data_IF_048269684409
#
_entry.id   IF_048269684409
#
_cell.length_a   1.000
_cell.length_b   1.000
_cell.length_c   1.000
_cell.angle_alpha   90.00
_cell.angle_beta   90.00
_cell.angle_gamma   90.00
#
_symmetry.space_group_name_H-M   'P 1'
#
loop_
_entity.id
_entity.type
_entity.pdbx_description
1 polymer ?
#
# COMPACT_ATOMS: atom_id res chain seq x y z
N UNK A 1 -19.29 18.63 -6.93
CA UNK A 1 -19.51 16.96 -5.73
C UNK A 1 -19.21 16.21 -6.98
N UNK A 2 -17.67 15.37 -6.97
CA UNK A 2 -17.83 14.01 -7.54
C UNK A 2 -18.23 13.12 -7.48
N UNK A 3 -19.25 11.91 -7.93
CA UNK A 3 -19.60 10.96 -7.90
C UNK A 3 -18.36 9.71 -7.56
N UNK A 4 -18.24 9.36 -6.68
CA UNK A 4 -17.59 8.17 -6.90
C UNK A 4 -17.63 6.99 -7.97
N UNK A 5 -16.63 6.42 -8.85
CA UNK A 5 -16.58 6.01 -10.24
C UNK A 5 -16.04 4.56 -9.62
N UNK A 6 -16.46 3.33 -10.48
CA UNK A 6 -16.17 1.90 -10.24
C UNK A 6 -15.37 1.69 -11.73
N UNK A 7 -13.77 1.09 -11.63
CA UNK A 7 -12.75 0.73 -12.08
C UNK A 7 -13.51 0.36 -13.65
N UNK A 8 -14.89 -0.62 -13.77
CA UNK A 8 -15.39 -1.27 -14.69
C UNK A 8 -15.46 0.23 -15.66
N UNK A 9 -16.18 1.18 -14.96
CA UNK A 9 -16.86 2.54 -15.57
C UNK A 9 -15.68 3.47 -16.14
N UNK A 10 -14.89 3.80 -15.07
CA UNK A 10 -13.14 4.26 -15.47
C UNK A 10 -12.78 3.75 -16.59
N UNK A 11 -12.21 2.73 -16.93
CA UNK A 11 -11.87 1.87 -17.67
C UNK A 11 -12.40 2.02 -18.91
N UNK A 12 -13.63 2.36 -19.41
CA UNK A 12 -14.57 2.47 -20.16
C UNK A 12 -14.35 4.10 -21.09
N UNK A 13 -13.96 4.80 -19.96
CA UNK A 13 -14.30 6.68 -20.59
C UNK A 13 -12.76 6.42 -21.75
N UNK A 14 -13.32 7.15 -22.35
CA UNK A 14 -12.08 8.23 -23.15
C UNK A 14 -10.96 8.50 -22.30
N UNK A 15 -9.54 9.43 -22.84
CA UNK A 15 -8.65 9.75 -22.30
C UNK A 15 -9.56 10.97 -21.29
N UNK A 16 -10.05 12.09 -22.45
CA UNK A 16 -10.66 13.20 -22.07
C UNK A 16 -11.47 13.02 -20.94
N UNK A 17 -12.99 12.23 -20.40
CA UNK A 17 -13.60 12.05 -19.47
C UNK A 17 -13.21 11.88 -18.30
N UNK A 18 -11.73 10.92 -18.48
CA UNK A 18 -10.76 10.26 -17.35
C UNK A 18 -10.39 11.73 -17.16
N UNK A 19 -9.72 12.53 -17.93
CA UNK A 19 -9.32 13.36 -17.31
C UNK A 19 -9.90 14.44 -16.42
N UNK A 20 -10.84 14.90 -16.70
CA UNK A 20 -11.81 15.43 -16.63
C UNK A 20 -12.50 15.08 -15.46
N UNK A 21 -13.05 13.30 -15.26
CA UNK A 21 -12.95 13.24 -13.69
C UNK A 21 -11.89 13.12 -12.75
N UNK A 22 -11.06 12.77 -13.14
CA UNK A 22 -9.88 12.75 -11.84
C UNK A 22 -9.32 14.51 -11.35
N UNK A 23 -9.86 15.57 -12.60
CA UNK A 23 -9.35 16.96 -12.41
C UNK A 23 -10.43 17.14 -11.18
N UNK A 24 -12.18 16.91 -11.67
CA UNK A 24 -12.81 17.59 -10.45
C UNK A 24 -13.02 16.62 -9.41
N UNK A 25 -12.52 15.20 -9.02
CA UNK A 25 -11.76 14.50 -7.75
C UNK A 25 -11.36 15.30 -7.04
N UNK A 26 -9.96 15.78 -8.05
CA UNK A 26 -9.20 16.54 -7.31
C UNK A 26 -9.22 18.08 -6.53
N UNK A 27 -10.18 18.45 -7.61
CA UNK A 27 -10.69 19.83 -7.08
C UNK A 27 -11.55 19.57 -5.67
N UNK A 28 -12.07 18.90 -5.60
CA UNK A 28 -13.04 18.42 -4.51
C UNK A 28 -12.22 17.71 -3.31
N UNK A 29 -11.11 17.77 -3.22
CA UNK A 29 -10.08 17.02 -2.45
C UNK A 29 -10.70 17.14 -0.67
N UNK A 30 -11.38 18.33 -0.54
CA UNK A 30 -11.75 19.08 1.20
C UNK A 30 -12.97 18.37 1.34
N UNK A 31 -13.42 18.25 0.08
CA UNK A 31 -15.19 18.15 0.17
C UNK A 31 -15.50 17.30 0.70
N UNK A 32 -14.75 15.71 -0.07
CA UNK A 32 -15.31 14.66 -0.98
C UNK A 32 -13.88 14.01 -0.59
N UNK A 33 -13.18 13.84 0.81
CA UNK A 33 -11.82 13.03 0.77
C UNK A 33 -12.40 11.67 0.63
N UNK A 34 -13.28 10.97 0.97
CA UNK A 34 -13.90 9.55 0.75
C UNK A 34 -13.42 9.28 -0.66
N UNK A 35 -14.14 10.04 -1.58
CA UNK A 35 -13.98 10.21 -2.99
C UNK A 35 -12.61 10.08 -3.16
N UNK A 36 -12.01 11.14 -3.09
CA UNK A 36 -10.42 11.48 -3.35
C UNK A 36 -9.48 10.13 -2.90
N UNK A 37 -10.01 9.62 -1.62
CA UNK A 37 -8.87 8.44 -1.39
C UNK A 37 -9.05 6.98 -1.89
N UNK A 38 -10.52 7.15 -2.30
CA UNK A 38 -10.77 5.62 -3.36
C UNK A 38 -10.55 5.80 -4.48
N UNK A 39 -10.31 7.08 -5.43
CA UNK A 39 -9.88 7.25 -6.68
C UNK A 39 -8.46 7.12 -6.60
N UNK A 40 -8.01 7.62 -5.84
CA UNK A 40 -6.37 7.46 -5.34
C UNK A 40 -6.13 6.21 -5.42
N UNK A 41 -6.36 5.30 -4.19
CA UNK A 41 -6.55 3.67 -4.26
C UNK A 41 -6.53 2.96 -5.41
N UNK A 42 -7.48 3.14 -5.77
CA UNK A 42 -8.21 2.60 -7.44
C UNK A 42 -7.06 2.83 -8.75
N UNK A 43 -6.38 3.79 -8.79
CA UNK A 43 -5.78 4.40 -9.81
C UNK A 43 -3.99 3.57 -9.29
N UNK A 44 -4.09 3.55 -8.38
CA UNK A 44 -2.79 2.88 -7.78
C UNK A 44 -2.92 1.61 -8.30
N UNK A 45 -4.10 0.70 -7.69
CA UNK A 45 -3.97 -0.61 -7.92
C UNK A 45 -4.15 -0.76 -9.55
N UNK A 46 -4.51 -0.21 -10.37
CA UNK A 46 -4.74 -0.46 -11.89
C UNK A 46 -3.29 0.10 -12.30
N UNK A 47 -2.35 0.59 -11.43
CA UNK A 47 -1.43 1.05 -12.43
C UNK A 47 -1.16 2.06 -13.11
N UNK A 48 -2.61 3.03 -13.06
CA UNK A 48 -2.53 4.29 -14.01
C UNK A 48 -2.13 5.48 -13.85
N UNK A 49 -0.48 5.35 -13.67
CA UNK A 49 0.04 6.38 -12.76
C UNK A 49 0.11 8.12 -13.46
N UNK A 50 -0.48 7.94 -14.70
CA UNK A 50 -0.75 9.29 -15.58
C UNK A 50 -1.93 9.74 -14.82
N UNK A 51 -3.18 9.38 -15.09
CA UNK A 51 -3.97 9.76 -13.78
C UNK A 51 -4.29 10.15 -12.52
N UNK A 52 -3.64 9.10 -12.06
CA UNK A 52 -3.15 9.66 -10.56
C UNK A 52 -2.14 10.83 -10.34
N UNK A 53 -0.86 11.10 -10.95
CA UNK A 53 -0.50 12.06 -11.12
C UNK A 53 -0.93 13.09 -11.07
N UNK A 54 -2.04 12.94 -12.66
CA UNK A 54 -2.86 14.31 -12.56
C UNK A 54 -3.81 14.48 -11.24
N UNK A 55 -4.30 13.66 -10.41
CA UNK A 55 -5.17 13.81 -9.53
C UNK A 55 -4.71 14.70 -8.78
N UNK A 56 -3.43 14.03 -7.89
CA UNK A 56 -3.24 13.99 -6.90
C UNK A 56 -2.22 16.22 -7.69
N UNK A 57 -1.78 16.52 -8.17
CA UNK A 57 -1.44 17.68 -8.84
C UNK A 57 -2.42 18.47 -8.71
N UNK A 58 -3.62 18.45 -9.38
CA UNK A 58 -4.76 19.23 -9.02
C UNK A 58 -5.17 19.22 -7.81
N UNK A 59 -5.17 18.07 -6.82
CA UNK A 59 -5.08 18.08 -5.52
C UNK A 59 -4.13 18.85 -4.65
N UNK A 60 -3.27 19.02 -4.54
CA UNK A 60 -2.04 19.42 -4.07
C UNK A 60 -2.02 21.15 -4.53
N UNK A 61 -2.56 21.62 -5.29
CA UNK A 61 -2.68 22.94 -5.98
C UNK A 61 -3.70 23.61 -5.00
N UNK A 62 -5.10 22.63 -4.74
CA UNK A 62 -6.25 23.32 -4.30
C UNK A 62 -6.37 23.43 -2.78
N UNK A 63 -5.29 22.80 -2.04
CA UNK A 63 -4.76 22.69 -0.62
C UNK A 63 -3.91 23.71 -0.81
N UNK A 64 -3.40 24.22 -1.60
CA UNK A 64 -1.94 25.23 -1.38
C UNK A 64 -2.58 26.51 -1.40
N UNK A 65 -4.14 26.40 -2.00
CA UNK A 65 -4.53 27.88 -2.47
C UNK A 65 -5.99 28.23 -1.54
N UNK A 66 -6.17 27.14 -0.45
CA UNK A 66 -7.12 27.27 0.58
C UNK A 66 -5.97 27.10 1.94
N UNK A 67 -6.47 28.28 2.44
CA UNK A 67 -5.47 28.18 3.73
C UNK A 67 -5.91 27.39 5.07
N UNK A 68 -7.07 27.07 4.68
CA UNK A 68 -7.57 26.36 5.83
C UNK A 68 -7.35 23.99 5.92
N UNK A 69 -6.34 24.50 4.77
CA UNK A 69 -6.17 23.15 4.20
C UNK A 69 -4.96 22.27 6.04
N UNK A 70 -5.36 21.43 6.06
CA UNK A 70 -4.01 20.68 7.16
C UNK A 70 -3.09 20.58 6.56
N UNK A 71 -2.15 20.96 7.13
CA UNK A 71 -0.33 20.57 6.68
C UNK A 71 0.04 19.16 6.60
N UNK A 72 -0.56 18.39 7.49
CA UNK A 72 -0.10 17.14 7.20
C UNK A 72 -1.05 16.33 5.74
N UNK A 73 -2.25 17.12 5.22
CA UNK A 73 -2.54 16.44 4.07
C UNK A 73 -1.97 16.53 3.07
N UNK A 74 -1.58 17.93 2.82
CA UNK A 74 -0.81 18.50 1.94
C UNK A 74 0.40 17.40 1.62
N UNK A 75 1.28 17.63 2.95
CA UNK A 75 2.53 16.50 2.95
C UNK A 75 2.18 15.51 2.61
N UNK A 76 1.06 14.34 3.26
CA UNK A 76 0.58 13.08 2.33
C UNK A 76 0.32 13.29 0.68
N UNK A 77 -0.28 14.08 0.48
CA UNK A 77 -0.55 14.29 -1.58
C UNK A 77 0.72 14.85 -2.02
N UNK A 78 2.10 15.76 -1.17
CA UNK A 78 2.88 15.45 -1.90
C UNK A 78 4.06 14.74 -2.20
N UNK A 79 4.27 13.94 -0.98
CA UNK A 79 4.60 12.80 -0.40
C UNK A 79 4.20 11.63 -1.79
N UNK A 80 3.29 11.31 -2.17
CA UNK A 80 2.10 10.32 -3.26
C UNK A 80 2.61 10.97 -4.08
N UNK A 81 2.15 12.02 -4.54
CA UNK A 81 2.78 12.97 -5.84
C UNK A 81 4.15 12.43 -6.63
N UNK A 82 5.32 13.16 -5.32
CA UNK A 82 6.24 12.65 -5.88
C UNK A 82 7.30 11.20 -5.86
N UNK A 83 6.51 10.40 -5.10
CA UNK A 83 6.52 8.47 -5.59
C UNK A 83 5.97 8.49 -6.69
N UNK A 84 4.58 8.82 -7.08
CA UNK A 84 4.42 8.54 -8.18
C UNK A 84 5.05 9.13 -9.40
N UNK A 85 5.45 9.93 -9.64
CA UNK A 85 6.40 10.84 -10.43
C UNK A 85 7.51 9.67 -10.85
N UNK A 86 8.00 9.16 -9.86
CA UNK A 86 8.99 8.03 -9.80
C UNK A 86 8.63 6.94 -10.20
N UNK A 87 7.77 6.30 -9.53
CA UNK A 87 7.24 5.55 -10.24
C UNK A 87 7.10 5.55 -11.53
N UNK A 88 6.31 6.47 -12.00
CA UNK A 88 5.82 6.60 -13.81
C UNK A 88 7.63 6.74 -14.54
N UNK A 89 8.95 7.17 -14.19
CA UNK A 89 9.79 7.16 -14.51
C UNK A 89 10.51 5.82 -14.45
N UNK A 90 10.53 5.13 -13.09
CA UNK A 90 11.01 3.74 -13.18
C UNK A 90 10.20 2.57 -14.24
N UNK A 91 8.82 2.63 -14.15
CA UNK A 91 8.12 1.98 -15.19
C UNK A 91 8.36 2.40 -16.71
N UNK A 92 8.85 3.48 -17.48
CA UNK A 92 9.21 3.54 -18.67
C UNK A 92 10.57 3.60 -18.92
N UNK A 93 11.42 3.24 -17.93
CA UNK A 93 12.80 3.09 -18.23
C UNK A 93 13.13 1.74 -18.75
N UNK A 94 13.99 0.71 -19.13
CA UNK A 94 14.67 -0.51 -19.60
C UNK A 94 15.06 -1.08 -17.99
N UNK A 95 14.62 -2.48 -17.60
CA UNK A 95 15.27 -2.82 -16.00
C UNK A 95 16.79 -2.61 -16.27
N UNK A 96 17.73 -2.88 -17.48
CA UNK A 96 19.04 -2.07 -16.74
C UNK A 96 19.54 -0.87 -16.73
N UNK A 97 18.36 0.18 -16.81
CA UNK A 97 18.94 1.87 -16.98
C UNK A 97 19.74 1.89 -16.18
N UNK A 98 20.88 2.70 -16.01
CA UNK A 98 21.11 3.42 -14.97
C UNK A 98 20.45 4.19 -14.30
N UNK A 99 20.57 4.31 -12.50
CA UNK A 99 19.45 4.61 -11.74
C UNK A 99 20.00 6.19 -11.40
N UNK A 100 19.97 6.84 -12.29
CA UNK A 100 20.25 8.55 -12.25
C UNK A 100 18.68 8.83 -12.57
N UNK A 101 18.69 10.21 -11.61
CA UNK A 101 17.56 10.50 -12.17
C UNK A 101 18.01 11.42 -13.55
N UNK A 102 17.15 11.58 -14.56
CA UNK A 102 17.03 12.24 -15.53
C UNK A 102 16.87 13.76 -15.08
N UNK A 103 17.07 15.11 -15.72
CA UNK A 103 17.31 16.22 -15.45
C UNK A 103 15.50 17.05 -15.69
N UNK A 104 14.47 15.95 -16.47
CA UNK A 104 13.40 16.05 -16.52
C UNK A 104 12.68 15.53 -15.51
N UNK A 105 13.18 14.44 -14.67
CA UNK A 105 12.73 14.11 -13.60
C UNK A 105 12.95 15.17 -12.04
N UNK A 106 14.39 15.26 -12.07
CA UNK A 106 14.73 16.69 -11.05
C UNK A 106 13.75 17.81 -10.91
N UNK A 107 13.70 17.99 -12.58
CA UNK A 107 12.93 19.37 -12.53
C UNK A 107 11.05 19.13 -12.68
N UNK A 108 10.48 18.12 -12.73
CA UNK A 108 9.53 17.47 -12.38
C UNK A 108 9.08 17.74 -10.76
N UNK A 109 10.18 17.22 -10.10
CA UNK A 109 9.91 17.25 -8.44
C UNK A 109 10.25 18.34 -7.61
N UNK A 110 11.02 19.16 -8.61
CA UNK A 110 11.63 20.64 -7.68
C UNK A 110 10.39 21.40 -7.79
N UNK A 111 9.33 21.57 -8.70
CA UNK A 111 8.28 22.33 -8.84
C UNK A 111 7.31 22.03 -7.71
N UNK A 112 7.88 20.88 -7.08
CA UNK A 112 6.47 20.49 -5.95
C UNK A 112 7.45 20.71 -4.75
N UNK A 113 8.63 20.35 -4.41
CA UNK A 113 9.82 20.55 -3.27
C UNK A 113 11.30 20.75 -3.85
N UNK A 114 12.06 21.52 -2.54
CA UNK A 114 13.41 21.33 -3.14
C UNK A 114 13.75 19.85 -3.06
N UNK A 115 14.37 19.84 -4.36
CA UNK A 115 15.44 18.05 -4.12
C UNK A 115 16.77 18.05 -4.15
N UNK A 116 17.03 17.44 -3.50
CA UNK A 116 18.73 16.93 -3.58
C UNK A 116 18.74 16.00 -4.82
N UNK A 117 19.62 16.17 -5.51
CA UNK A 117 19.56 15.27 -6.54
C UNK A 117 20.46 14.27 -6.13
N UNK A 118 21.50 14.09 -5.16
CA UNK A 118 22.18 13.10 -4.72
C UNK A 118 21.31 12.29 -4.04
N UNK A 119 20.42 12.72 -2.91
CA UNK A 119 19.37 11.78 -2.47
C UNK A 119 18.75 11.47 -2.96
N UNK A 120 18.26 12.12 -4.55
CA UNK A 120 17.18 11.44 -5.47
C UNK A 120 17.88 9.96 -5.97
N UNK A 121 19.08 10.06 -6.40
CA UNK A 121 19.80 9.41 -7.05
C UNK A 121 19.80 8.03 -6.10
N UNK A 122 20.50 8.04 -4.74
CA UNK A 122 20.30 7.02 -4.09
C UNK A 122 19.37 6.76 -3.36
N UNK A 123 17.59 7.26 -3.96
CA UNK A 123 16.21 6.51 -3.69
C UNK A 123 16.26 5.75 -4.72
N UNK A 124 16.11 6.31 -6.04
CA UNK A 124 16.72 5.70 -7.56
C UNK A 124 17.40 4.59 -7.70
N UNK A 125 18.83 4.55 -6.75
CA UNK A 125 19.26 3.43 -6.83
C UNK A 125 18.62 2.63 -6.00
N UNK A 126 18.33 2.47 -4.49
CA UNK A 126 17.41 1.51 -3.56
C UNK A 126 16.42 0.84 -4.34
N UNK A 127 15.31 1.38 -5.09
CA UNK A 127 14.14 1.33 -5.76
C UNK A 127 14.04 0.27 -6.96
N UNK A 128 15.56 0.62 -7.56
CA UNK A 128 15.98 -0.21 -9.17
C UNK A 128 16.56 -1.14 -8.74
N UNK A 129 16.97 -1.12 -7.28
CA UNK A 129 18.05 -2.62 -7.29
C UNK A 129 18.92 -2.68 -6.41
N UNK A 130 19.78 -1.83 -7.34
CA UNK A 130 21.66 -1.70 -6.98
C UNK A 130 22.15 -1.47 -5.85
N UNK A 131 21.11 -1.30 -4.50
CA UNK A 131 21.82 -0.94 -3.62
C UNK A 131 21.08 -1.69 -2.78
N UNK A 132 21.42 -2.53 -1.82
CA UNK A 132 20.69 -3.26 -0.48
C UNK A 132 21.20 -3.37 0.35
N UNK A 133 20.56 -3.46 1.77
CA UNK A 133 21.14 -3.55 2.98
C UNK A 133 21.13 -5.21 3.41
N UNK A 134 22.33 -5.08 3.89
CA UNK A 134 22.02 -6.24 4.93
C UNK A 134 21.31 -6.31 5.83
N UNK A 135 19.67 -6.79 5.82
CA UNK A 135 18.95 -7.07 7.44
C UNK A 135 19.61 -7.80 8.43
N UNK A 136 19.44 -7.78 9.51
CA UNK A 136 19.30 -8.75 10.65
C UNK A 136 17.97 -8.64 11.57
N UNK A 137 17.39 -9.40 12.04
CA UNK A 137 16.14 -9.50 13.00
C UNK A 137 16.51 -8.57 13.74
N UNK A 138 17.15 -8.17 14.45
CA UNK A 138 17.51 -7.36 15.39
C UNK A 138 17.21 -5.44 15.03
N UNK A 139 17.43 -5.65 13.64
CA UNK A 139 17.37 -4.01 13.06
C UNK A 139 15.80 -3.73 13.08
N UNK A 140 15.06 -4.91 12.71
CA UNK A 140 13.56 -4.98 12.54
C UNK A 140 12.32 -5.59 13.52
N UNK A 141 12.78 -6.31 14.80
CA UNK A 141 12.12 -6.47 15.55
C UNK A 141 11.13 -5.67 16.26
N UNK A 142 11.56 -4.42 16.65
CA UNK A 142 11.14 -3.22 17.09
C UNK A 142 10.00 -2.14 15.64
N UNK A 143 10.49 -2.52 14.99
CA UNK A 143 9.80 -1.90 13.51
C UNK A 143 9.80 -0.42 13.84
N UNK A 144 10.95 -0.29 14.02
CA UNK A 144 11.55 1.21 13.91
C UNK A 144 11.47 1.67 12.60
N UNK A 145 10.59 3.14 12.58
CA UNK A 145 9.72 3.49 11.35
C UNK A 145 11.51 3.74 10.04
N UNK A 146 12.25 4.08 10.64
CA UNK A 146 12.89 4.49 9.40
C UNK A 146 13.87 2.76 8.74
N UNK A 147 13.96 1.79 9.52
CA UNK A 147 13.88 0.46 9.15
C UNK A 147 13.36 -0.01 7.98
N UNK A 148 12.31 0.38 8.42
CA UNK A 148 10.76 -0.10 8.13
C UNK A 148 10.56 0.26 6.89
N UNK A 149 10.60 1.49 6.58
CA UNK A 149 10.36 2.16 5.36
C UNK A 149 11.80 2.33 4.64
N UNK A 150 12.62 1.90 4.84
CA UNK A 150 14.04 0.99 3.83
C UNK A 150 13.83 -0.10 3.34
N UNK A 151 13.27 -0.85 4.29
CA UNK A 151 12.96 -2.42 3.81
C UNK A 151 11.22 -2.24 2.90
N UNK A 152 10.59 -1.72 2.93
CA UNK A 152 9.85 -1.55 1.71
C UNK A 152 10.25 -0.65 0.30
N UNK A 153 11.38 0.17 0.74
CA UNK A 153 11.64 0.43 -0.60
C UNK A 153 12.33 -0.71 -1.11
N UNK A 154 12.98 -1.67 -1.13
CA UNK A 154 13.57 -2.82 -1.61
C UNK A 154 12.93 -3.51 -1.59
N UNK A 155 11.60 -3.50 -1.25
CA UNK A 155 10.48 -4.85 -1.30
C UNK A 155 9.67 -4.25 -2.36
N UNK A 156 9.72 -2.80 -3.09
CA UNK A 156 9.06 -2.13 -4.16
C UNK A 156 10.10 -2.67 -5.30
N UNK A 157 11.48 -2.86 -5.26
CA UNK A 157 12.44 -2.78 -6.00
C UNK A 157 12.10 -4.31 -6.50
N UNK A 158 12.48 -5.46 -5.62
CA UNK A 158 12.15 -6.83 -5.77
C UNK A 158 10.63 -6.91 -6.06
N UNK A 159 9.52 -6.84 -5.52
CA UNK A 159 8.23 -7.01 -6.32
C UNK A 159 8.21 -6.05 -7.52
N UNK A 160 8.77 -5.53 -8.29
CA UNK A 160 9.22 -4.99 -9.59
C UNK A 160 9.68 -6.01 -10.24
N UNK A 161 10.86 -6.35 -10.01
CA UNK A 161 12.16 -6.59 -10.70
C UNK A 161 11.70 -8.13 -10.83
N UNK A 162 11.97 -9.09 -9.51
CA UNK A 162 11.77 -10.35 -9.84
C UNK A 162 9.91 -10.72 -10.05
N UNK A 163 8.92 -10.19 -9.62
CA UNK A 163 7.99 -10.60 -9.66
C UNK A 163 7.01 -10.14 -10.86
N UNK A 164 7.76 -9.09 -11.19
CA UNK A 164 6.59 -8.54 -12.60
C UNK A 164 5.55 -7.44 -11.89
N UNK A 165 5.76 -6.90 -10.80
CA UNK A 165 4.47 -6.22 -10.25
C UNK A 165 4.53 -4.84 -10.43
N UNK A 166 3.33 -3.88 -10.57
CA UNK A 166 4.08 -2.51 -10.69
C UNK A 166 3.67 -1.74 -9.80
N UNK A 167 4.29 -0.91 -9.86
CA UNK A 167 4.83 0.03 -8.15
C UNK A 167 3.49 0.85 -8.28
N UNK A 168 2.88 0.87 -8.51
CA UNK A 168 1.23 1.12 -8.29
C UNK A 168 0.65 0.83 -6.91
N UNK A 169 0.65 -0.72 -7.53
CA UNK A 169 -0.23 -1.78 -6.83
C UNK A 169 0.67 -1.85 -5.16
N UNK A 170 2.07 -2.09 -5.64
CA UNK A 170 2.89 -2.33 -4.27
C UNK A 170 3.28 -1.21 -3.38
N UNK A 171 3.14 -0.23 -4.14
CA UNK A 171 2.80 1.02 -2.78
C UNK A 171 1.94 0.52 -1.87
N UNK A 172 0.69 0.40 -2.19
CA UNK A 172 -0.89 0.73 -1.89
C UNK A 172 -0.12 -0.40 -0.20
N UNK A 173 0.34 -1.56 -0.74
CA UNK A 173 1.14 -2.51 0.82
C UNK A 173 2.21 -1.84 1.58
N UNK A 174 2.93 -0.94 0.68
CA UNK A 174 4.31 -0.06 1.76
C UNK A 174 3.71 0.69 2.21
N UNK A 175 2.44 1.28 2.05
CA UNK A 175 1.46 2.50 3.16
C UNK A 175 1.16 1.57 4.18
N UNK A 176 0.53 0.24 3.98
CA UNK A 176 -0.16 -0.09 4.79
C UNK A 176 0.15 -1.40 5.96
N UNK A 177 1.85 -1.88 5.12
CA UNK A 177 2.15 -3.13 5.69
C UNK A 177 2.90 -2.48 7.16
N UNK A 178 3.37 -1.58 7.58
CA UNK A 178 4.36 -1.18 8.51
C UNK A 178 3.32 -0.50 9.39
N UNK A 179 2.19 -0.13 9.40
CA UNK A 179 1.04 0.16 10.20
C UNK A 179 0.22 -0.93 10.68
N UNK A 180 0.10 -2.44 10.07
CA UNK A 180 -0.37 -3.82 10.41
C UNK A 180 0.63 -4.06 11.65
N UNK A 181 1.93 -3.68 10.94
CA UNK A 181 2.52 -4.38 12.00
C UNK A 181 2.77 -3.91 13.49
N UNK A 182 2.95 -2.36 13.11
CA UNK A 182 2.66 -1.84 14.93
C UNK A 182 1.47 -1.85 15.31
N UNK A 183 0.34 -2.03 14.61
CA UNK A 183 -1.27 -2.27 15.17
C UNK A 183 -1.28 -3.71 16.08
N UNK A 184 -0.34 -4.44 15.36
CA UNK A 184 -0.19 -6.17 15.40
C UNK A 184 0.48 -5.79 17.39
N UNK A 185 1.96 -5.45 16.83
CA UNK A 185 2.70 -5.25 18.10
C UNK A 185 1.95 -4.37 19.19
N UNK A 186 1.31 -3.47 19.28
CA UNK A 186 0.65 -2.79 20.33
C UNK A 186 -0.62 -3.36 20.00
N UNK A 187 -1.01 -4.74 20.33
CA UNK A 187 -1.88 -5.00 20.51
C UNK A 187 -3.21 -4.40 20.07
N UNK A 188 -3.59 -3.56 18.90
CA UNK A 188 -4.89 -3.16 18.64
C UNK A 188 -5.59 -4.02 18.07
N UNK A 189 -4.77 -4.94 16.84
CA UNK A 189 -5.69 -6.02 16.80
C UNK A 189 -5.30 -7.33 17.81
N UNK A 190 -5.24 -7.25 18.60
CA UNK A 190 -5.90 -8.25 19.43
C UNK A 190 -7.48 -8.43 19.87
N UNK A 191 -8.30 -8.88 19.91
CA UNK A 191 -9.73 -9.49 20.32
C UNK A 191 -9.53 -8.36 21.99
N UNK A 192 -10.86 -7.69 21.57
CA UNK A 192 -11.38 -6.37 22.42
C UNK A 192 -12.01 -7.67 23.22
N UNK A 193 -11.77 -8.53 24.36
CA UNK A 193 -12.73 -9.28 25.25
C UNK A 193 -13.56 -8.04 25.79
N UNK A 194 -15.06 -8.38 26.07
CA UNK A 194 -15.92 -7.70 26.36
C UNK A 194 -15.10 -7.15 27.62
N UNK A 195 -14.54 -6.20 28.45
CA UNK A 195 -14.31 -6.10 30.07
C UNK A 195 -15.81 -7.15 31.00
N UNK A 196 -16.95 -6.66 30.42
CA UNK A 196 -17.80 -7.18 31.41
C UNK A 196 -17.91 -8.87 31.05
N UNK A 197 -17.76 -9.37 30.08
CA UNK A 197 -17.63 -10.81 29.97
C UNK A 197 -16.62 -11.12 30.69
N UNK A 198 -15.84 -10.65 30.36
CA UNK A 198 -14.33 -11.05 31.34
C UNK A 198 -14.40 -11.55 32.98
N UNK A 199 -15.27 -10.13 33.30
CA UNK A 199 -15.84 -9.84 35.19
C UNK A 199 -16.81 -11.19 34.74
N UNK A 200 -17.65 -11.58 33.84
CA UNK A 200 -18.65 -12.61 34.51
C UNK A 200 -17.95 -14.06 34.77
N UNK A 201 -17.08 -14.32 33.62
CA UNK A 201 -16.56 -15.55 33.63
C UNK A 201 -15.63 -15.99 34.39
N UNK A 202 -14.59 -15.35 35.26
CA UNK A 202 -13.52 -15.43 35.79
C UNK A 202 -12.65 -16.18 35.28
N UNK A 203 -12.13 -16.21 33.89
CA UNK A 203 -11.69 -16.98 33.23
C UNK A 203 -10.73 -16.09 32.83
N UNK A 204 -8.94 -16.68 33.57
CA UNK A 204 -8.11 -15.56 33.09
C UNK A 204 -7.97 -15.31 31.65
N UNK A 205 -7.18 -13.58 31.48
CA UNK A 205 -6.74 -13.42 30.39
C UNK A 205 -6.27 -14.32 29.35
N UNK A 206 -6.47 -14.28 28.03
CA UNK A 206 -5.97 -15.41 27.08
C UNK A 206 -4.27 -14.78 27.27
N UNK A 207 -3.41 -15.43 27.62
CA UNK A 207 -2.12 -15.51 27.27
C UNK A 207 -1.99 -14.78 25.54
N UNK A 208 -1.38 -13.62 24.99
CA UNK A 208 -0.67 -13.87 23.92
C UNK A 208 -0.07 -14.81 23.52
N UNK A 209 -0.35 -15.25 21.86
CA UNK A 209 0.34 -16.16 21.63
C UNK A 209 2.07 -16.23 21.77
N UNK A 210 2.63 -16.79 22.21
CA UNK A 210 3.77 -16.98 22.90
C UNK A 210 5.38 -16.47 21.84
N UNK A 211 4.64 -16.95 20.16
CA UNK A 211 5.85 -16.53 19.30
C UNK A 211 5.40 -16.27 18.15
N UNK A 212 5.42 -15.14 17.65
CA UNK A 212 5.24 -14.23 16.39
C UNK A 212 6.30 -13.91 15.37
N UNK A 213 6.43 -14.37 14.49
CA UNK A 213 7.19 -13.53 13.88
C UNK A 213 7.39 -12.18 13.44
N UNK A 214 7.87 -11.42 13.62
CA UNK A 214 7.45 -9.76 13.64
C UNK A 214 7.16 -9.09 12.56
N UNK A 215 7.86 -10.01 11.40
CA UNK A 215 7.63 -9.57 9.67
C UNK A 215 6.82 -10.23 9.07
N UNK A 216 6.20 -11.80 9.52
CA UNK A 216 5.57 -12.58 9.01
C UNK A 216 3.84 -12.23 9.88
N UNK A 217 3.03 -12.22 8.72
CA UNK A 217 1.62 -11.79 9.40
C UNK A 217 1.21 -13.14 9.82
N UNK A 218 0.05 -13.21 10.39
CA UNK A 218 -0.88 -14.10 10.97
C UNK A 218 -2.49 -13.71 10.92
N UNK A 219 -3.16 -15.06 10.41
CA UNK A 219 -4.20 -14.75 10.18
C UNK A 219 -5.78 -14.45 10.93
N UNK A 220 -5.70 -13.92 12.29
CA UNK A 220 -6.35 -13.72 13.05
C UNK A 220 -6.00 -12.35 12.99
N UNK A 221 -4.50 -11.54 13.29
CA UNK A 221 -4.39 -10.38 13.57
C UNK A 221 -4.92 -9.38 11.97
N UNK A 222 -4.15 -10.44 10.74
CA UNK A 222 -4.74 -9.83 9.29
C UNK A 222 -6.17 -9.88 9.33
N UNK A 223 -6.72 -10.61 9.75
CA UNK A 223 -8.16 -10.18 9.31
C UNK A 223 -8.84 -9.21 9.89
N UNK A 224 -8.70 -8.98 10.89
CA UNK A 224 -8.75 -7.98 11.73
C UNK A 224 -8.83 -6.40 10.76
N UNK A 225 -6.98 -6.65 10.53
CA UNK A 225 -7.15 -5.52 9.69
C UNK A 225 -7.62 -5.14 8.86
N UNK A 226 -7.62 -5.97 8.22
CA UNK A 226 -8.76 -6.35 6.66
C UNK A 226 -9.80 -5.91 7.11
N UNK A 227 -10.74 -6.27 7.62
CA UNK A 227 -11.90 -5.75 8.57
C UNK A 227 -11.82 -3.87 8.57
N UNK A 228 -10.89 -3.48 9.15
CA UNK A 228 -11.02 -2.30 9.09
C UNK A 228 -11.27 -1.61 7.76
N UNK A 229 -10.17 -2.28 7.02
CA UNK A 229 -9.88 -1.48 5.39
C UNK A 229 -11.75 -1.74 5.06
N UNK A 230 -12.09 -2.61 5.62
CA UNK A 230 -13.26 -2.91 4.56
C UNK A 230 -14.80 -2.87 5.00
N UNK A 231 -14.80 -2.64 6.27
CA UNK A 231 -16.24 -2.34 7.44
C UNK A 231 -16.17 -0.63 7.72
N UNK A 232 -15.00 0.18 7.51
CA UNK A 232 -15.01 1.79 8.31
C UNK A 232 -14.95 2.52 7.04
N UNK A 233 -15.92 3.79 6.77
CA UNK A 233 -16.12 5.02 6.13
C UNK A 233 -14.99 5.46 5.78
N UNK A 234 -14.06 5.76 5.06
CA UNK A 234 -14.31 5.62 4.08
C UNK A 234 -13.68 3.36 2.90
N UNK A 235 -14.77 2.74 3.00
CA UNK A 235 -14.34 0.84 2.60
C UNK A 235 -13.27 1.16 1.77
N UNK A 236 -11.97 0.85 1.95
CA UNK A 236 -10.82 1.11 1.17
C UNK A 236 -10.34 -0.57 0.51
N UNK A 237 -11.24 -1.11 -0.78
CA UNK A 237 -11.39 -2.64 -1.14
C UNK A 237 -9.63 -2.68 -1.64
N UNK A 238 -9.28 -1.58 -2.47
CA UNK A 238 -8.37 -1.74 -3.44
C UNK A 238 -7.05 -1.88 -2.36
N UNK A 239 -6.68 -1.06 -1.08
CA UNK A 239 -5.59 -1.32 -0.36
C UNK A 239 -5.64 -2.96 0.30
N UNK A 240 -6.85 -3.33 0.64
CA UNK A 240 -7.22 -4.27 1.20
C UNK A 240 -6.91 -5.88 -0.13
N UNK A 241 -6.97 -5.42 -0.90
CA UNK A 241 -6.87 -6.14 -1.88
C UNK A 241 -5.26 -6.72 -2.43
N UNK A 242 -4.65 -5.51 -2.53
CA UNK A 242 -3.17 -5.46 -2.67
C UNK A 242 -2.62 -6.14 -1.01
N UNK A 243 -2.91 -5.37 -0.21
CA UNK A 243 -2.43 -5.96 1.09
C UNK A 243 -2.63 -7.82 1.16
N UNK A 244 -3.80 -8.66 0.93
CA UNK A 244 -3.55 -9.56 1.02
C UNK A 244 -3.01 -10.40 -0.28
N UNK A 245 -3.24 -9.75 -1.26
CA UNK A 245 -3.05 -10.78 -2.54
C UNK A 245 -1.40 -10.64 -2.79
N UNK A 246 -0.66 -9.18 -2.35
CA UNK A 246 0.88 -9.12 -2.47
C UNK A 246 1.34 -10.28 -1.21
N UNK A 247 0.77 -11.03 -0.60
CA UNK A 247 1.09 -11.52 0.85
C UNK A 247 2.23 -12.79 0.07
N UNK A 248 2.12 -13.79 -0.64
CA UNK A 248 3.27 -14.41 -1.38
C UNK A 248 4.88 -13.72 -1.68
N UNK A 249 4.31 -12.36 -2.59
CA UNK A 249 5.44 -11.98 -2.75
C UNK A 249 6.58 -11.26 -1.79
N UNK A 250 5.99 -10.84 -0.52
CA UNK A 250 6.02 -10.41 0.75
C UNK A 250 7.21 -11.52 1.32
N UNK A 251 6.89 -12.39 1.21
CA UNK A 251 7.12 -14.19 2.58
C UNK A 251 8.41 -14.08 1.22
N UNK A 252 8.40 -14.60 -0.27
CA UNK A 252 9.96 -14.46 -0.86
C UNK A 252 10.32 -13.58 -0.97
N UNK A 253 10.07 -12.65 -0.23
CA UNK A 253 10.85 -11.13 -0.56
C UNK A 253 12.11 -11.02 1.08
N UNK A 254 11.09 -11.69 2.11
CA UNK A 254 12.02 -11.64 3.03
C UNK A 254 12.87 -13.15 3.01
N UNK A 255 12.47 -14.37 2.30
CA UNK A 255 13.29 -15.24 2.50
C UNK A 255 14.46 -14.80 1.52
N UNK A 256 14.21 -14.12 0.77
CA UNK A 256 15.25 -13.57 -0.34
C UNK A 256 16.42 -12.56 0.68
N UNK A 257 15.77 -12.12 1.80
CA UNK A 257 16.83 -11.46 2.56
C UNK A 257 17.25 -12.48 3.98
N UNK A 258 16.80 -13.24 3.66
CA UNK A 258 17.21 -14.69 4.80
C UNK A 258 16.56 -13.82 6.06
N UNK A 259 15.21 -12.96 6.28
CA UNK A 259 14.55 -12.65 7.09
C UNK A 259 13.56 -13.34 7.35
N UNK A 260 13.34 -14.86 6.60
CA UNK A 260 12.19 -15.62 6.66
C UNK A 260 12.66 -16.54 6.54
N UNK A 261 12.56 -18.38 7.06
CA UNK A 261 12.85 -19.51 6.55
C UNK A 261 11.64 -20.18 5.71
N UNK A 262 12.25 -20.87 4.52
CA UNK A 262 11.29 -21.40 3.79
C UNK A 262 10.15 -21.99 4.75
N UNK A 263 10.48 -23.11 5.82
CA UNK A 263 9.26 -23.61 6.46
C UNK A 263 8.14 -22.47 6.89
N UNK A 264 8.78 -21.49 7.66
CA UNK A 264 8.30 -20.48 8.46
C UNK A 264 7.61 -19.20 7.07
N UNK A 265 8.11 -19.34 5.93
CA UNK A 265 7.09 -18.23 5.10
C UNK A 265 5.66 -19.48 4.57
N UNK A 266 6.32 -21.09 4.12
CA UNK A 266 4.95 -21.56 3.82
C UNK A 266 4.05 -22.30 4.69
N UNK A 267 3.97 -22.04 6.01
CA UNK A 267 3.25 -22.15 7.60
C UNK A 267 2.92 -21.13 7.59
N UNK A 268 3.24 -19.72 6.96
CA UNK A 268 2.61 -18.38 7.23
C UNK A 268 1.41 -18.33 6.23
N UNK A 269 1.85 -18.99 4.90
CA UNK A 269 0.87 -19.23 3.43
C UNK A 269 -0.22 -19.91 3.94
N UNK A 270 -0.19 -20.77 4.35
CA UNK A 270 -0.76 -21.89 4.59
C UNK A 270 -2.10 -21.56 5.91
N UNK A 271 -1.45 -20.29 6.80
CA UNK A 271 -2.34 -20.33 7.87
C UNK A 271 -3.32 -18.78 6.78
N UNK A 272 -2.50 -18.02 6.19
CA UNK A 272 -3.50 -16.61 5.83
C UNK A 272 -4.43 -17.57 4.57
N UNK A 273 -4.47 -18.73 3.89
CA UNK A 273 -4.79 -19.27 2.95
C UNK A 273 -6.50 -19.45 3.64
N UNK A 274 -6.14 -19.44 4.87
CA UNK A 274 -7.82 -19.73 6.07
C UNK A 274 -8.59 -18.19 5.52
N UNK A 275 -8.18 -17.40 5.30
CA UNK A 275 -9.16 -15.68 5.14
C UNK A 275 -9.58 -16.02 3.54
N UNK A 276 -9.04 -16.87 2.70
CA UNK A 276 -9.32 -16.60 1.67
C UNK A 276 -10.82 -16.98 0.84
N UNK A 277 -11.74 -17.71 1.40
CA UNK A 277 -13.14 -17.99 1.03
C UNK A 277 -13.74 -16.57 1.96
N UNK A 278 -13.72 -16.03 2.43
CA UNK A 278 -14.36 -14.75 3.28
C UNK A 278 -13.95 -13.52 2.52
N UNK A 279 -12.76 -13.40 1.79
CA UNK A 279 -12.59 -12.49 0.80
C UNK A 279 -12.85 -12.67 -0.51
N UNK A 280 -13.04 -13.99 -0.77
CA UNK A 280 -13.68 -14.17 -2.34
C UNK A 280 -14.96 -13.73 -2.49
N UNK A 281 -15.89 -13.99 -1.47
CA UNK A 281 -17.18 -13.67 -1.19
C UNK A 281 -17.61 -12.29 -1.24
N UNK A 282 -16.42 -11.76 -0.43
CA UNK A 282 -16.56 -9.96 -0.29
C UNK A 282 -16.31 -9.36 -1.29
N UNK A 283 -15.15 -9.42 -2.37
CA UNK A 283 -14.37 -9.24 -3.50
C UNK A 283 -15.90 -9.26 -4.39
N UNK A 284 -16.27 -10.42 -4.61
CA UNK A 284 -17.00 -10.51 -5.49
C UNK A 284 -18.68 -10.50 -5.39
N UNK A 285 -19.07 -9.82 -4.34
CA UNK A 285 -20.30 -9.37 -3.91
C UNK A 285 -20.02 -7.55 -3.75
N UNK A 286 -18.69 -7.04 -4.53
CA UNK A 286 -18.20 -5.88 -4.17
C UNK A 286 -18.59 -5.36 -5.98
N UNK A 287 -19.91 -4.51 -5.78
CA UNK A 287 -20.25 -4.10 -7.28
C UNK A 287 -18.64 -3.50 -7.84
N UNK A 288 -18.55 -3.23 -9.27
CA UNK A 288 -18.01 -2.51 -10.59
C UNK A 288 -15.97 -3.00 -10.37
N UNK A 289 -15.46 -3.95 -9.53
CA UNK A 289 -14.22 -4.11 -10.25
C UNK A 289 -14.07 -6.15 -9.62
N UNK A 290 -14.25 -6.66 -11.34
CA UNK A 290 -14.24 -7.93 -11.06
C UNK A 290 -12.32 -8.47 -10.77
N UNK A 291 -11.68 -7.64 -10.98
CA UNK A 291 -10.42 -7.68 -10.82
C UNK A 291 -10.05 -8.01 -9.37
N UNK A 292 -10.48 -7.38 -8.51
CA UNK A 292 -10.29 -7.40 -7.38
C UNK A 292 -10.67 -9.33 -6.70
N UNK A 293 -11.80 -9.48 -7.45
CA UNK A 293 -12.53 -10.85 -6.91
C UNK A 293 -11.66 -12.13 -7.25
N UNK A 294 -11.32 -11.48 -9.05
CA UNK A 294 -10.46 -12.51 -9.76
C UNK A 294 -8.91 -12.50 -8.94
N UNK A 295 -8.28 -11.70 -8.82
CA UNK A 295 -7.00 -11.72 -8.08
C UNK A 295 -6.72 -12.65 -6.65
N UNK A 296 -8.21 -12.50 -5.73
CA UNK A 296 -7.95 -12.66 -4.91
C UNK A 296 -8.27 -14.48 -4.67
N UNK A 297 -9.59 -14.86 -6.02
CA UNK A 297 -9.67 -16.39 -5.63
C UNK A 297 -8.14 -16.67 -6.63
N UNK A 298 -7.46 -16.23 -7.45
CA UNK A 298 -6.32 -16.36 -7.94
C UNK A 298 -4.79 -16.91 -6.85
N UNK A 299 -5.25 -16.70 -5.91
CA UNK A 299 -4.46 -16.34 -4.87
C UNK A 299 -3.76 -17.88 -4.60
N UNK A 300 -2.46 -18.14 -4.20
CA UNK A 300 -1.78 -19.80 -4.46
C UNK A 300 -2.80 -20.38 -3.39
N UNK A 301 -2.87 -21.42 -3.83
CA UNK A 301 -3.86 -22.63 -2.55
C UNK A 301 -2.09 -23.20 -2.12
N UNK A 302 -2.16 -23.50 -1.11
CA UNK A 302 -0.84 -23.63 -0.30
C UNK A 302 -0.87 -25.49 -0.80
#
# INVERSE_FOLDING_TARGET
MAKQVTWHRFAQWDAHARREHVENVGRDVLAETAVFHQTSDMLSYHNQLPDLIHLLQTALTELQANDESNEWQQQSITALLMDSLVFQHLASQPPDAPATAPASLVQALQTIVPIDADGLNRYLAHLSGYTQYQWQMEHLAEHPLQNMAALMIEFLAYANREAGLPYGRTNLLRQLLPTYFVERRTGQLTPRQDLGDLMRQGRPLPKPPTHFHPLAPDSDTLQRFLAKLLNYNPVRPYPAAALFTLMPTWLTFLQARQLLTPDAAKSTLDDLANLKPDLVIFFESLAGDDALGTAVSQWPSA
#
